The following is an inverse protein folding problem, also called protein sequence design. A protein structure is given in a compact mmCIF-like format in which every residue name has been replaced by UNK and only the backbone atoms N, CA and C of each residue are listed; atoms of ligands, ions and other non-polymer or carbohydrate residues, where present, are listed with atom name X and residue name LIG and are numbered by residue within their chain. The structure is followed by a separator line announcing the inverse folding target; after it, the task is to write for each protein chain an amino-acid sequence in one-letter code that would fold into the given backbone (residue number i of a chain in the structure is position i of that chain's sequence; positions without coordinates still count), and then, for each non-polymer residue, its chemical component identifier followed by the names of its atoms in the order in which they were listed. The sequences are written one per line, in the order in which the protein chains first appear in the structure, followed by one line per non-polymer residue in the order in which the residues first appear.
data_IF_222542798116
#
_entry.id   IF_222542798116
#
_cell.length_a   1.000
_cell.length_b   1.000
_cell.length_c   1.000
_cell.angle_alpha   90.00
_cell.angle_beta   90.00
_cell.angle_gamma   90.00
#
_symmetry.space_group_name_H-M   'P 1'
#
loop_
_entity.id
_entity.type
_entity.pdbx_description
1 polymer ?
2 non-polymer ?
3 non-polymer ?
4 water ?
#
# COMPACT_ATOMS: atom_id res chain seq x y z
N UNK A 3 -26.01 -18.12 -3.01
CA UNK A 3 -25.54 -16.98 -2.13
C UNK A 3 -24.43 -16.19 -2.83
N UNK A 4 -24.67 -14.88 -3.15
CA UNK A 4 -23.70 -13.94 -3.75
C UNK A 4 -22.58 -13.46 -2.80
N UNK A 5 -22.80 -13.59 -1.46
CA UNK A 5 -21.90 -13.19 -0.36
C UNK A 5 -20.68 -14.05 -0.52
N UNK A 6 -20.95 -15.34 -0.29
CA UNK A 6 -19.97 -16.40 -0.42
C UNK A 6 -19.37 -16.39 -1.82
N UNK A 7 -20.20 -16.17 -2.88
CA UNK A 7 -19.72 -16.05 -4.26
C UNK A 7 -18.70 -14.88 -4.29
N UNK A 8 -19.00 -13.74 -3.63
CA UNK A 8 -18.17 -12.53 -3.70
C UNK A 8 -16.86 -12.64 -2.91
N UNK A 9 -16.91 -13.10 -1.64
CA UNK A 9 -15.74 -13.38 -0.83
C UNK A 9 -14.71 -14.26 -1.56
N UNK A 10 -15.17 -15.38 -2.11
CA UNK A 10 -14.37 -16.38 -2.82
C UNK A 10 -13.62 -15.70 -3.97
N UNK A 11 -14.33 -14.81 -4.72
CA UNK A 11 -13.72 -14.05 -5.78
C UNK A 11 -12.57 -13.17 -5.25
N UNK A 12 -12.85 -12.26 -4.32
CA UNK A 12 -11.81 -11.39 -3.78
C UNK A 12 -10.63 -12.22 -3.29
N UNK A 13 -10.86 -13.31 -2.56
CA UNK A 13 -9.79 -14.18 -2.11
C UNK A 13 -8.95 -14.66 -3.30
N UNK A 14 -9.63 -15.11 -4.37
CA UNK A 14 -8.91 -15.61 -5.55
C UNK A 14 -8.11 -14.48 -6.22
N UNK A 15 -8.71 -13.30 -6.24
CA UNK A 15 -8.04 -12.15 -6.81
C UNK A 15 -6.83 -11.76 -5.98
N UNK A 16 -6.88 -11.94 -4.64
CA UNK A 16 -5.77 -11.64 -3.75
C UNK A 16 -4.63 -12.60 -4.11
N UNK A 17 -4.96 -13.89 -4.30
CA UNK A 17 -4.04 -14.94 -4.74
C UNK A 17 -3.31 -14.47 -6.00
N UNK A 18 -4.04 -13.93 -6.98
CA UNK A 18 -3.45 -13.49 -8.24
C UNK A 18 -2.50 -12.32 -8.04
N UNK A 19 -2.95 -11.33 -7.28
CA UNK A 19 -2.15 -10.17 -6.95
C UNK A 19 -0.83 -10.60 -6.36
N UNK A 20 -0.87 -11.53 -5.41
CA UNK A 20 0.33 -11.98 -4.71
C UNK A 20 1.32 -12.66 -5.67
N UNK A 21 0.85 -13.53 -6.56
CA UNK A 21 1.74 -14.22 -7.49
C UNK A 21 2.35 -13.20 -8.46
N UNK A 22 1.51 -12.30 -8.99
CA UNK A 22 1.96 -11.21 -9.86
C UNK A 22 3.12 -10.46 -9.18
N UNK A 23 2.95 -10.08 -7.89
CA UNK A 23 3.97 -9.39 -7.14
C UNK A 23 5.24 -10.23 -7.01
N UNK A 24 5.08 -11.54 -6.78
CA UNK A 24 6.30 -12.33 -6.67
C UNK A 24 7.06 -12.17 -7.97
N UNK A 25 6.32 -12.23 -9.08
CA UNK A 25 6.92 -12.34 -10.39
C UNK A 25 7.73 -11.08 -10.69
N UNK A 26 7.28 -9.96 -10.13
CA UNK A 26 7.92 -8.68 -10.33
C UNK A 26 8.97 -8.43 -9.23
N UNK A 27 9.16 -9.44 -8.38
CA UNK A 27 10.10 -9.29 -7.27
C UNK A 27 9.76 -8.10 -6.38
N UNK A 28 8.46 -7.76 -6.26
CA UNK A 28 8.07 -6.63 -5.44
C UNK A 28 7.13 -7.16 -4.39
N UNK A 29 7.40 -8.38 -3.96
CA UNK A 29 6.75 -8.95 -2.80
C UNK A 29 7.05 -8.10 -1.57
N UNK A 30 6.14 -8.13 -0.62
CA UNK A 30 6.18 -7.32 0.61
C UNK A 30 5.89 -5.84 0.34
N UNK A 31 5.53 -5.47 -0.91
CA UNK A 31 5.27 -4.08 -1.25
C UNK A 31 3.80 -3.88 -1.63
N UNK A 32 3.04 -4.96 -1.58
CA UNK A 32 1.57 -4.99 -1.55
C UNK A 32 0.96 -3.74 -0.93
N UNK A 33 1.10 -3.57 0.39
CA UNK A 33 0.28 -2.65 1.15
C UNK A 33 1.04 -1.44 1.69
N UNK A 34 1.24 -1.33 3.03
CA UNK A 34 1.92 -0.20 3.66
C UNK A 34 3.43 -0.04 3.42
N UNK A 35 4.19 -1.16 3.30
CA UNK A 35 5.59 -1.05 2.97
C UNK A 35 5.78 -0.31 1.64
N UNK A 36 5.01 -0.73 0.61
CA UNK A 36 5.11 -0.09 -0.69
C UNK A 36 4.74 1.38 -0.59
N UNK A 37 3.74 1.76 0.23
CA UNK A 37 3.31 3.14 0.34
C UNK A 37 4.45 3.99 0.89
N UNK A 38 5.12 3.52 1.94
CA UNK A 38 6.23 4.27 2.54
C UNK A 38 7.42 4.34 1.57
N UNK A 39 7.70 3.22 0.87
CA UNK A 39 8.79 3.23 -0.07
C UNK A 39 8.48 4.29 -1.10
N UNK A 40 7.27 4.33 -1.65
CA UNK A 40 7.01 5.28 -2.73
C UNK A 40 6.97 6.71 -2.21
N UNK A 41 6.66 6.87 -0.92
CA UNK A 41 6.66 8.20 -0.32
C UNK A 41 8.09 8.74 -0.23
N UNK A 42 8.98 7.88 0.30
CA UNK A 42 10.39 8.20 0.43
C UNK A 42 10.95 8.49 -0.94
N UNK A 43 10.62 7.65 -1.92
CA UNK A 43 11.27 7.74 -3.22
C UNK A 43 10.94 9.08 -3.89
N UNK A 44 9.68 9.48 -3.79
CA UNK A 44 9.19 10.63 -4.53
C UNK A 44 9.48 11.94 -3.80
N UNK A 45 9.93 11.89 -2.56
CA UNK A 45 10.21 13.14 -1.87
C UNK A 45 11.57 13.13 -1.15
N UNK A 46 12.69 12.89 -1.88
CA UNK A 46 14.01 12.74 -1.25
C UNK A 46 14.52 14.00 -0.54
N UNK A 47 14.10 15.15 -1.03
CA UNK A 47 14.29 16.43 -0.37
C UNK A 47 13.86 16.36 1.10
N UNK A 48 12.70 15.76 1.40
CA UNK A 48 12.09 15.81 2.73
C UNK A 48 12.46 14.57 3.51
N UNK A 49 12.22 14.57 4.82
CA UNK A 49 12.56 13.43 5.63
C UNK A 49 11.27 12.89 6.18
N UNK A 50 11.32 11.63 6.59
CA UNK A 50 10.19 11.03 7.25
C UNK A 50 10.74 10.35 8.50
N UNK A 51 10.25 10.81 9.66
CA UNK A 51 10.53 10.16 10.93
C UNK A 51 9.48 9.09 11.09
N UNK A 52 9.65 8.21 12.07
CA UNK A 52 8.63 7.21 12.32
C UNK A 52 7.29 7.87 12.66
N UNK A 53 7.36 8.99 13.41
CA UNK A 53 6.17 9.77 13.73
C UNK A 53 5.48 10.25 12.46
N UNK A 54 6.25 10.70 11.46
CA UNK A 54 5.65 11.07 10.20
C UNK A 54 4.97 9.85 9.56
N UNK A 55 5.59 8.67 9.76
CA UNK A 55 5.09 7.48 9.08
C UNK A 55 3.68 7.12 9.61
N UNK A 56 3.53 7.11 10.93
CA UNK A 56 2.22 6.93 11.56
C UNK A 56 1.16 7.81 10.94
N UNK A 57 1.48 9.09 10.74
CA UNK A 57 0.48 10.04 10.27
C UNK A 57 0.18 9.81 8.81
N UNK A 58 1.22 9.46 8.02
CA UNK A 58 1.07 9.28 6.59
C UNK A 58 0.27 8.01 6.26
N UNK A 59 0.24 7.03 7.18
CA UNK A 59 -0.54 5.82 6.95
C UNK A 59 -1.73 5.71 7.90
N UNK A 60 -1.85 6.63 8.86
CA UNK A 60 -2.95 6.61 9.78
C UNK A 60 -2.94 5.31 10.58
N UNK A 61 -1.78 5.00 11.17
CA UNK A 61 -1.62 3.75 11.91
C UNK A 61 -1.08 4.13 13.29
N UNK A 62 -1.20 3.20 14.25
CA UNK A 62 -0.77 3.39 15.63
C UNK A 62 0.75 3.32 15.72
N UNK A 63 1.26 3.72 16.88
CA UNK A 63 2.68 3.81 17.13
C UNK A 63 3.32 2.42 17.05
N UNK A 64 2.72 1.44 17.74
CA UNK A 64 3.30 0.10 17.83
C UNK A 64 3.31 -0.57 16.46
N UNK A 65 2.24 -0.33 15.68
CA UNK A 65 2.07 -0.88 14.35
C UNK A 65 3.18 -0.30 13.46
N UNK A 66 3.28 1.05 13.42
CA UNK A 66 4.33 1.77 12.71
C UNK A 66 5.70 1.23 13.09
N UNK A 67 5.88 0.98 14.39
CA UNK A 67 7.17 0.49 14.85
C UNK A 67 7.46 -0.91 14.28
N UNK A 68 6.40 -1.70 14.11
CA UNK A 68 6.62 -3.05 13.59
C UNK A 68 6.87 -2.98 12.09
N UNK A 69 6.07 -2.19 11.39
CA UNK A 69 6.23 -1.98 9.97
C UNK A 69 7.69 -1.65 9.67
N UNK A 70 8.22 -0.57 10.25
CA UNK A 70 9.50 -0.05 9.80
C UNK A 70 10.64 -1.00 10.16
N UNK A 71 10.42 -1.84 11.14
CA UNK A 71 11.44 -2.78 11.57
C UNK A 71 11.46 -3.97 10.62
N UNK A 72 10.29 -4.26 10.02
CA UNK A 72 10.11 -5.21 8.95
C UNK A 72 10.77 -4.68 7.68
N UNK A 73 10.49 -3.41 7.33
CA UNK A 73 11.08 -2.77 6.19
C UNK A 73 12.60 -2.76 6.32
N UNK A 74 13.10 -2.52 7.53
CA UNK A 74 14.54 -2.55 7.77
C UNK A 74 15.12 -3.95 7.56
N UNK A 75 14.39 -4.97 8.05
CA UNK A 75 14.74 -6.38 7.96
C UNK A 75 14.88 -6.76 6.50
N UNK A 76 13.90 -6.32 5.70
CA UNK A 76 13.87 -6.46 4.26
C UNK A 76 15.03 -5.71 3.57
N UNK A 77 15.69 -4.75 4.24
CA UNK A 77 16.77 -4.04 3.58
C UNK A 77 16.25 -2.87 2.74
N UNK A 78 14.97 -2.51 2.89
CA UNK A 78 14.43 -1.41 2.10
C UNK A 78 14.81 -0.04 2.67
N UNK A 79 15.03 0.05 4.00
CA UNK A 79 15.29 1.35 4.58
C UNK A 79 16.40 1.19 5.60
N UNK A 80 16.99 2.33 5.96
CA UNK A 80 17.82 2.46 7.15
C UNK A 80 17.06 3.34 8.15
N UNK A 81 17.18 2.95 9.43
CA UNK A 81 16.56 3.70 10.52
C UNK A 81 17.68 4.38 11.29
N UNK A 82 17.73 5.72 11.21
CA UNK A 82 18.89 6.38 11.77
C UNK A 82 18.37 7.46 12.74
N UNK A 83 18.79 7.49 14.03
CA UNK A 83 18.27 8.49 14.96
C UNK A 83 18.75 9.91 14.62
N UNK A 84 17.85 10.89 14.82
CA UNK A 84 18.17 12.29 14.69
C UNK A 84 19.45 12.60 15.44
N UNK A 85 20.41 13.17 14.70
CA UNK A 85 21.70 13.51 15.24
C UNK A 85 21.56 14.58 16.34
N UNK A 86 20.53 15.42 16.23
CA UNK A 86 20.32 16.48 17.19
C UNK A 86 19.54 15.95 18.39
N UNK A 87 18.59 15.04 18.13
CA UNK A 87 17.77 14.46 19.17
C UNK A 87 17.55 13.00 18.84
N UNK A 88 18.17 12.12 19.62
CA UNK A 88 18.24 10.72 19.24
C UNK A 88 16.98 9.93 19.65
N UNK A 89 15.91 10.63 20.05
CA UNK A 89 14.58 10.06 20.29
C UNK A 89 13.74 10.13 19.01
N UNK A 90 14.16 10.97 18.05
CA UNK A 90 13.53 11.03 16.74
C UNK A 90 14.26 10.06 15.80
N UNK A 91 13.48 9.18 15.12
CA UNK A 91 14.02 8.16 14.24
C UNK A 91 13.69 8.52 12.80
N UNK A 92 14.73 8.76 11.98
CA UNK A 92 14.51 8.97 10.55
C UNK A 92 14.69 7.69 9.70
N UNK A 93 13.90 7.59 8.65
CA UNK A 93 13.90 6.48 7.70
C UNK A 93 14.58 6.93 6.40
N UNK A 94 15.52 6.10 5.91
CA UNK A 94 16.14 6.44 4.62
C UNK A 94 16.07 5.21 3.72
N UNK A 95 15.61 5.42 2.48
CA UNK A 95 15.49 4.39 1.51
C UNK A 95 16.91 3.98 1.07
N UNK A 96 17.20 2.68 1.12
CA UNK A 96 18.50 2.15 0.71
C UNK A 96 18.60 2.03 -0.80
N UNK A 97 19.79 1.62 -1.27
CA UNK A 97 19.90 1.34 -2.69
C UNK A 97 18.86 0.31 -3.14
N UNK A 98 18.74 -0.76 -2.35
CA UNK A 98 17.76 -1.81 -2.58
C UNK A 98 16.35 -1.21 -2.50
N UNK A 99 16.08 -0.32 -1.53
CA UNK A 99 14.76 0.27 -1.50
C UNK A 99 14.50 1.10 -2.76
N UNK A 100 15.50 1.83 -3.28
CA UNK A 100 15.19 2.61 -4.49
C UNK A 100 14.94 1.71 -5.71
N UNK A 101 15.67 0.60 -5.80
CA UNK A 101 15.40 -0.42 -6.82
C UNK A 101 13.96 -0.92 -6.69
N UNK A 102 13.58 -1.31 -5.46
CA UNK A 102 12.22 -1.79 -5.24
C UNK A 102 11.21 -0.71 -5.63
N UNK A 103 11.57 0.57 -5.46
CA UNK A 103 10.60 1.62 -5.70
C UNK A 103 10.31 1.64 -7.20
N UNK A 104 11.37 1.53 -8.02
CA UNK A 104 11.24 1.67 -9.47
C UNK A 104 10.57 0.41 -10.01
N UNK A 105 10.89 -0.74 -9.39
CA UNK A 105 10.21 -1.98 -9.71
C UNK A 105 8.71 -1.89 -9.37
N UNK A 106 8.39 -1.15 -8.30
CA UNK A 106 7.03 -1.22 -7.79
C UNK A 106 6.13 -0.43 -8.72
N UNK A 107 6.63 0.70 -9.21
CA UNK A 107 5.91 1.54 -10.17
C UNK A 107 5.62 0.79 -11.45
N UNK A 108 6.61 0.00 -11.91
CA UNK A 108 6.47 -0.82 -13.11
C UNK A 108 5.34 -1.83 -12.87
N UNK A 109 5.46 -2.59 -11.77
CA UNK A 109 4.52 -3.60 -11.40
C UNK A 109 3.10 -3.04 -11.40
N UNK A 110 2.92 -1.91 -10.72
CA UNK A 110 1.61 -1.34 -10.56
C UNK A 110 1.06 -0.98 -11.94
N UNK A 111 1.95 -0.58 -12.86
CA UNK A 111 1.54 -0.17 -14.21
C UNK A 111 1.02 -1.37 -14.98
N UNK A 112 1.76 -2.46 -14.93
CA UNK A 112 1.41 -3.67 -15.66
C UNK A 112 0.19 -4.36 -15.03
N UNK A 113 0.12 -4.38 -13.70
CA UNK A 113 -1.01 -4.96 -13.00
C UNK A 113 -2.32 -4.30 -13.47
N UNK A 114 -2.40 -2.98 -13.40
CA UNK A 114 -3.62 -2.29 -13.82
C UNK A 114 -3.83 -2.49 -15.31
N UNK A 115 -2.75 -2.49 -16.09
CA UNK A 115 -2.96 -2.66 -17.52
C UNK A 115 -3.63 -4.00 -17.79
N UNK A 116 -3.18 -5.05 -17.08
CA UNK A 116 -3.74 -6.39 -17.22
C UNK A 116 -5.18 -6.47 -16.66
N UNK A 117 -5.40 -5.89 -15.47
CA UNK A 117 -6.65 -6.14 -14.76
C UNK A 117 -7.79 -5.41 -15.46
N UNK A 118 -7.47 -4.21 -15.94
CA UNK A 118 -8.46 -3.28 -16.50
C UNK A 118 -8.57 -3.40 -18.02
N UNK A 119 -7.92 -4.43 -18.57
CA UNK A 119 -8.04 -4.77 -19.99
C UNK A 119 -9.50 -4.99 -20.35
N UNK A 120 -10.00 -4.16 -21.27
CA UNK A 120 -11.32 -4.47 -21.83
C UNK A 120 -12.47 -3.91 -21.02
N UNK A 121 -12.20 -2.84 -20.23
CA UNK A 121 -13.08 -2.21 -19.25
C UNK A 121 -12.89 -0.69 -19.38
N UNK A 122 -13.97 0.12 -19.40
CA UNK A 122 -13.87 1.56 -19.63
C UNK A 122 -13.91 2.37 -18.33
N UNK A 123 -13.54 3.67 -18.40
CA UNK A 123 -13.51 4.51 -17.22
C UNK A 123 -14.96 4.74 -16.76
N UNK A 124 -15.88 4.51 -17.71
CA UNK A 124 -17.31 4.74 -17.51
C UNK A 124 -17.83 3.60 -16.65
N UNK A 125 -17.71 2.38 -17.20
CA UNK A 125 -17.96 1.11 -16.53
C UNK A 125 -17.46 1.09 -15.10
N UNK A 126 -16.22 1.57 -14.89
CA UNK A 126 -15.59 1.63 -13.56
C UNK A 126 -16.40 2.58 -12.68
N UNK A 127 -16.69 3.78 -13.22
CA UNK A 127 -17.38 4.83 -12.48
C UNK A 127 -18.75 4.34 -12.02
N UNK A 128 -19.37 3.49 -12.85
CA UNK A 128 -20.69 2.92 -12.59
C UNK A 128 -20.54 1.92 -11.43
N UNK A 129 -19.62 0.99 -11.62
CA UNK A 129 -19.22 0.02 -10.63
C UNK A 129 -19.11 0.65 -9.24
N UNK A 130 -18.29 1.71 -9.14
CA UNK A 130 -18.07 2.47 -7.91
C UNK A 130 -19.35 3.08 -7.34
N UNK A 131 -20.23 3.59 -8.23
CA UNK A 131 -21.50 4.17 -7.83
C UNK A 131 -22.41 3.08 -7.26
N UNK A 132 -22.44 1.93 -7.91
CA UNK A 132 -23.30 0.88 -7.45
C UNK A 132 -22.83 0.45 -6.03
N UNK A 133 -21.53 0.16 -5.89
CA UNK A 133 -21.01 -0.39 -4.65
C UNK A 133 -21.34 0.55 -3.50
N UNK A 134 -21.11 1.82 -3.78
CA UNK A 134 -21.22 2.81 -2.75
C UNK A 134 -22.70 2.94 -2.34
N UNK A 135 -23.60 2.72 -3.31
CA UNK A 135 -25.01 2.88 -3.02
C UNK A 135 -25.51 1.71 -2.18
N UNK A 136 -25.20 0.49 -2.61
CA UNK A 136 -25.39 -0.71 -1.85
C UNK A 136 -24.97 -0.46 -0.41
N UNK A 137 -23.70 -0.03 -0.26
CA UNK A 137 -23.11 0.21 1.05
C UNK A 137 -24.00 1.18 1.83
N UNK A 138 -24.47 2.19 1.13
CA UNK A 138 -25.30 3.19 1.75
C UNK A 138 -26.65 2.59 2.18
N UNK A 139 -27.27 1.80 1.28
CA UNK A 139 -28.60 1.25 1.50
C UNK A 139 -28.57 0.36 2.72
N UNK A 140 -27.53 -0.45 2.84
CA UNK A 140 -27.54 -1.49 3.83
C UNK A 140 -27.05 -0.94 5.15
N UNK A 141 -26.15 0.04 5.12
CA UNK A 141 -25.51 0.44 6.37
C UNK A 141 -26.43 1.36 7.16
N UNK A 142 -27.15 2.23 6.44
CA UNK A 142 -28.06 3.19 7.05
C UNK A 142 -27.27 4.10 8.00
N UNK A 143 -27.69 4.13 9.29
CA UNK A 143 -27.10 4.78 10.47
C UNK A 143 -25.60 4.55 10.55
N UNK A 144 -25.19 3.34 10.16
CA UNK A 144 -23.82 2.90 10.30
C UNK A 144 -22.96 3.35 9.13
N UNK A 145 -23.47 4.23 8.25
CA UNK A 145 -22.68 4.62 7.08
C UNK A 145 -21.51 5.53 7.50
N UNK A 146 -20.44 4.88 7.96
CA UNK A 146 -19.14 5.48 8.22
C UNK A 146 -18.08 4.48 7.72
N UNK A 147 -17.89 4.46 6.40
CA UNK A 147 -16.94 3.56 5.75
C UNK A 147 -15.81 4.38 5.11
N UNK A 148 -15.04 3.71 4.23
CA UNK A 148 -13.98 4.27 3.42
C UNK A 148 -14.60 5.28 2.44
X LIG B 1 -5.91 3.24 -9.60
X LIG B 1 -2.78 1.39 -6.31
X LIG B 1 -4.86 -2.99 -7.01
X LIG B 1 -8.35 -0.96 -9.70
X LIG B 1 -4.87 3.06 -8.72
X LIG B 1 -4.00 4.10 -8.37
X LIG B 1 -3.13 3.61 -7.45
X LIG B 1 -3.42 2.24 -7.20
X LIG B 1 -2.02 4.46 -6.87
X LIG B 1 -4.04 5.53 -8.90
X LIG B 1 -3.80 5.52 -10.43
X LIG B 1 -3.50 6.89 -11.10
X LIG B 1 -2.33 7.30 -11.25
X LIG B 1 -4.39 7.67 -11.58
X LIG B 1 -3.12 0.02 -6.26
X LIG B 1 -2.36 -0.90 -5.53
X LIG B 1 -2.92 -2.14 -5.74
X LIG B 1 -4.06 -1.94 -6.60
X LIG B 1 -1.16 -0.57 -4.65
X LIG B 1 -2.54 -3.45 -5.18
X LIG B 1 -1.41 -3.58 -4.45
X LIG B 1 -6.00 -2.79 -7.74
X LIG B 1 -6.95 -3.78 -7.96
X LIG B 1 -7.95 -3.19 -8.72
X LIG B 1 -7.59 -1.85 -8.95
X LIG B 1 -6.81 -5.21 -7.44
X LIG B 1 -9.18 -3.79 -9.23
X LIG B 1 -9.25 -5.11 -9.19
X LIG B 1 -7.93 0.36 -9.88
X LIG B 1 -8.66 1.31 -10.77
X LIG B 1 -7.97 2.47 -10.77
X LIG B 1 -6.84 2.26 -9.86
X LIG B 1 -9.91 0.99 -11.55
X LIG B 1 -8.38 3.76 -11.48
X LIG B 1 -7.57 4.20 -12.70
X LIG B 1 -7.58 5.73 -12.95
X LIG B 1 -6.76 6.26 -13.75
X LIG B 1 -8.37 6.51 -12.32
X LIG B 1 -4.52 1.90 -7.98
X LIG B 1 -4.10 -0.65 -6.93
X LIG B 1 -6.38 -1.62 -8.33
X LIG B 1 -6.83 0.99 -9.38
X LIG B 1 -5.53 0.23 -8.24
X LIG C 1 -6.45 0.84 -6.66
X LIG C 1 -7.20 0.93 -5.81
#
# INVERSE_FOLDING_TARGET
MENPLQKARILVNQLEKYLDRYAKEYDVEHLAGPQGHLVMHLYKHPDKDMSIKDAEEILHISKSVASNLVKRMEKNGFIAIVPSKTDKRVKYLYLTHLGKQKATQFEIFLEKLHSTMLAGITKEEIRTTKKVIRTLAKNMAMEDFDSLEVLFQ
HEM CHA CHB CHC CHD C1A C2A C3A C4A CMA CAA CBA CGA O1A O2A C1B C2B C3B C4B CMB CAB CBB C1C C2C C3C C4C CMC CAC CBC C1D C2D C3D C4D CMD CAD CBD CGD O1D O2D NA NB NC ND FE
CMO C O
#
